data_IF_218999188696
#
_entry.id   IF_218999188696
#
_cell.length_a   1.000
_cell.length_b   1.000
_cell.length_c   1.000
_cell.angle_alpha   90.00
_cell.angle_beta   90.00
_cell.angle_gamma   90.00
#
_symmetry.space_group_name_H-M   'P 1'
#
loop_
_entity.id
_entity.type
_entity.pdbx_description
1 polymer ?
#
# COMPACT_ATOMS: atom_id res chain seq x y z
N UNK A 1 -24.01 7.48 14.13
CA UNK A 1 -22.49 6.86 14.24
C UNK A 1 -21.82 8.11 14.63
N UNK A 2 -21.34 8.78 15.90
CA UNK A 2 -20.22 9.91 15.74
C UNK A 2 -19.01 9.58 16.25
N UNK A 3 -17.74 10.00 15.88
CA UNK A 3 -16.53 9.86 15.98
C UNK A 3 -15.98 8.54 15.52
N UNK A 4 -15.35 9.13 13.90
CA UNK A 4 -14.26 8.04 13.78
C UNK A 4 -12.74 8.78 12.84
N UNK A 5 -12.85 9.69 13.20
CA UNK A 5 -11.46 10.52 13.12
C UNK A 5 -9.99 10.83 14.09
N UNK A 6 -10.21 10.10 14.88
CA UNK A 6 -9.06 10.22 15.94
C UNK A 6 -8.07 8.85 16.21
N UNK A 7 -8.02 8.58 14.82
CA UNK A 7 -6.61 7.71 14.85
C UNK A 7 -5.47 8.28 14.65
N UNK A 8 -3.93 8.83 14.96
CA UNK A 8 -3.12 8.84 15.06
C UNK A 8 -2.90 9.29 16.57
N UNK A 9 -1.62 8.89 16.89
CA UNK A 9 -1.52 9.27 18.71
C UNK A 9 -0.38 10.60 18.83
N UNK A 10 -2.06 11.47 19.12
CA UNK A 10 -0.91 12.51 19.85
C UNK A 10 -2.14 12.41 21.00
N UNK A 11 -1.81 12.38 22.15
CA UNK A 11 -2.59 12.26 23.81
C UNK A 11 -3.08 14.45 23.72
N UNK A 12 -3.58 14.52 24.13
CA UNK A 12 -4.01 15.50 24.48
C UNK A 12 -4.70 15.54 25.23
N UNK A 13 -4.71 16.16 26.85
CA UNK A 13 -5.18 15.78 27.97
C UNK A 13 -6.07 16.72 27.91
N UNK A 14 -7.30 16.50 28.31
CA UNK A 14 -8.47 17.34 28.36
C UNK A 14 -8.39 18.01 29.78
N UNK A 15 -8.14 19.56 29.55
CA UNK A 15 -8.83 20.26 30.02
C UNK A 15 -9.82 21.24 29.28
N UNK A 16 -10.82 21.05 30.24
CA UNK A 16 -12.29 21.98 30.36
C UNK A 16 -12.60 22.46 28.74
N UNK A 17 -13.76 22.19 28.32
CA UNK A 17 -14.30 22.51 26.86
C UNK A 17 -14.74 24.34 26.69
N UNK A 18 -13.82 24.94 26.04
CA UNK A 18 -14.28 25.54 25.26
C UNK A 18 -14.62 25.04 23.82
N UNK A 19 -15.82 25.37 23.47
CA UNK A 19 -16.25 25.28 22.10
C UNK A 19 -15.77 25.90 20.97
N UNK A 20 -14.85 25.26 20.19
CA UNK A 20 -13.67 25.63 19.82
C UNK A 20 -14.88 26.41 18.19
N UNK A 21 -15.01 27.36 17.41
CA UNK A 21 -15.34 27.69 16.48
C UNK A 21 -15.21 27.03 15.42
N UNK A 22 -16.78 27.06 14.79
CA UNK A 22 -16.15 25.82 13.34
C UNK A 22 -15.43 26.04 12.24
N UNK A 23 -15.12 27.32 11.90
CA UNK A 23 -14.25 28.12 11.06
C UNK A 23 -12.59 27.54 11.73
N UNK A 24 -12.32 27.43 12.94
CA UNK A 24 -11.24 26.96 13.53
C UNK A 24 -11.04 25.64 13.34
N UNK A 25 -12.10 24.88 13.77
CA UNK A 25 -11.81 23.33 13.45
C UNK A 25 -11.95 23.13 12.47
N UNK A 26 -12.53 23.90 11.17
CA UNK A 26 -12.46 22.93 9.64
C UNK A 26 -10.91 23.62 8.89
N UNK A 27 -10.44 24.39 9.52
CA UNK A 27 -8.74 25.30 9.12
C UNK A 27 -7.81 23.78 9.47
N UNK A 28 -8.34 23.46 11.03
CA UNK A 28 -7.31 22.53 11.58
C UNK A 28 -7.63 20.96 10.87
N UNK A 29 -8.79 20.47 10.35
CA UNK A 29 -9.16 20.02 9.66
C UNK A 29 -8.97 19.26 8.18
N UNK A 30 -8.53 20.43 7.41
CA UNK A 30 -8.28 21.11 6.72
C UNK A 30 -6.62 20.16 6.46
N UNK A 31 -6.22 21.09 7.37
CA UNK A 31 -4.68 20.73 7.28
C UNK A 31 -4.34 19.56 8.06
N UNK A 32 -5.00 18.78 8.46
CA UNK A 32 -5.08 17.30 9.12
C UNK A 32 -4.83 16.39 7.76
N UNK A 33 -6.09 16.66 7.06
CA UNK A 33 -6.01 15.51 5.19
C UNK A 33 -5.51 15.89 4.78
N UNK A 34 -4.88 17.30 4.67
CA UNK A 34 -3.74 17.16 3.71
C UNK A 34 -2.17 16.40 3.78
N UNK A 35 -2.44 16.40 5.50
CA UNK A 35 -1.41 15.61 6.05
C UNK A 35 -1.09 14.27 5.69
N UNK A 36 -2.47 14.09 6.10
CA UNK A 36 -2.64 12.55 5.70
C UNK A 36 -2.70 11.68 4.17
N UNK A 37 -3.16 12.86 3.32
CA UNK A 37 -2.77 12.55 2.37
C UNK A 37 -1.27 12.51 1.81
N UNK A 38 -0.64 13.66 2.33
CA UNK A 38 0.85 13.66 1.73
C UNK A 38 1.74 11.65 2.19
N UNK A 39 1.45 11.98 3.77
CA UNK A 39 1.88 10.54 3.94
C UNK A 39 1.40 9.07 3.49
N UNK A 40 0.11 9.15 3.06
CA UNK A 40 -0.19 7.99 2.46
C UNK A 40 0.26 7.80 0.90
N UNK A 41 0.68 9.28 0.37
CA UNK A 41 1.19 9.17 -1.15
C UNK A 41 2.79 8.95 -0.73
N UNK A 42 3.72 9.23 0.64
CA UNK A 42 4.88 8.97 0.84
C UNK A 42 4.30 7.27 1.48
N UNK A 43 3.76 6.75 1.72
CA UNK A 43 3.85 5.00 2.13
C UNK A 43 3.45 4.06 1.02
N UNK A 44 2.58 5.26 -0.41
CA UNK A 44 2.49 4.47 -1.58
C UNK A 44 4.30 4.71 -2.54
N UNK A 45 4.49 5.76 -2.35
CA UNK A 45 5.78 5.58 -3.42
C UNK A 45 7.16 4.73 -2.52
N UNK A 46 7.31 4.59 -1.43
CA UNK A 46 7.71 3.73 -0.65
C UNK A 46 7.68 1.99 -0.81
N UNK A 47 6.70 1.88 -1.30
CA UNK A 47 5.94 0.54 -1.67
C UNK A 47 6.26 0.62 -2.97
N UNK A 48 5.76 1.67 -4.02
CA UNK A 48 6.06 1.18 -5.28
C UNK A 48 7.45 1.24 -5.52
N UNK A 49 8.42 1.59 -4.86
CA UNK A 49 10.46 1.42 -4.88
C UNK A 49 10.86 0.09 -4.83
N UNK A 50 10.19 -0.34 -3.55
CA UNK A 50 10.29 -1.81 -3.10
C UNK A 50 9.79 -2.86 -4.01
N UNK A 51 8.85 -2.80 -4.76
CA UNK A 51 7.67 -3.33 -5.88
C UNK A 51 8.45 -3.61 -6.91
N UNK A 52 9.41 -1.87 -7.09
CA UNK A 52 10.25 -2.06 -8.60
C UNK A 52 11.78 -2.50 -8.36
N UNK A 53 11.95 -2.44 -7.04
CA UNK A 53 13.61 -3.21 -7.24
C UNK A 53 13.40 -5.03 -7.44
N UNK A 54 12.02 -5.12 -6.30
CA UNK A 54 11.83 -6.17 -5.52
C UNK A 54 11.67 -7.30 -6.95
N UNK A 55 10.75 -6.43 -7.80
CA UNK A 55 10.42 -7.99 -9.05
C UNK A 55 11.50 -8.21 -9.65
N UNK A 56 12.63 -7.26 -10.43
CA UNK A 56 13.89 -7.48 -11.17
C UNK A 56 14.81 -8.52 -10.30
N UNK A 57 15.19 -8.56 -9.03
CA UNK A 57 16.04 -9.17 -8.27
C UNK A 57 15.23 -10.82 -7.61
N UNK A 58 13.90 -10.50 -7.74
CA UNK A 58 13.21 -12.16 -7.41
C UNK A 58 13.76 -13.16 -8.57
N UNK A 59 13.25 -12.46 -9.78
CA UNK A 59 13.41 -13.35 -11.12
C UNK A 59 14.47 -13.82 -10.91
N UNK A 60 15.73 -13.09 -10.97
CA UNK A 60 17.20 -13.55 -10.89
C UNK A 60 17.17 -14.66 -10.21
N UNK A 61 16.83 -14.46 -8.82
CA UNK A 61 17.32 -15.24 -7.76
C UNK A 61 16.46 -16.26 -7.41
N UNK A 62 15.47 -16.46 -8.06
CA UNK A 62 14.10 -17.46 -8.28
C UNK A 62 14.90 -18.58 -9.45
N UNK A 63 16.02 -17.79 -10.74
CA UNK A 63 15.97 -18.63 -11.49
C UNK A 63 18.17 -19.04 -11.39
N UNK A 64 18.67 -18.54 -10.70
CA UNK A 64 20.33 -18.60 -10.74
C UNK A 64 20.25 -19.67 -9.77
N UNK A 65 21.05 -20.38 -10.37
CA UNK A 65 21.79 -21.48 -9.64
C UNK A 65 21.47 -21.86 -8.38
N UNK A 66 21.86 -22.54 -7.42
CA UNK A 66 22.44 -22.88 -6.10
C UNK A 66 23.91 -22.98 -5.53
N UNK A 67 24.02 -22.44 -4.70
CA UNK A 67 25.72 -22.39 -4.13
C UNK A 67 26.43 -23.41 -4.05
N UNK A 68 24.99 -24.69 -4.33
CA UNK A 68 25.66 -26.06 -4.47
C UNK A 68 26.35 -26.59 -5.64
N UNK A 69 25.59 -25.76 -6.87
CA UNK A 69 25.56 -26.28 -8.22
C UNK A 69 26.81 -25.36 -8.67
N UNK A 70 27.33 -23.84 -8.10
CA UNK A 70 28.29 -23.10 -8.61
C UNK A 70 29.52 -23.55 -8.35
N UNK A 71 30.28 -24.52 -9.48
CA UNK A 71 31.73 -24.54 -9.44
C UNK A 71 32.55 -23.11 -9.25
N UNK A 72 33.35 -23.74 -8.44
CA UNK A 72 34.29 -22.42 -8.23
C UNK A 72 35.07 -21.54 -9.14
N UNK A 73 34.73 -21.85 -10.51
CA UNK A 73 35.42 -21.35 -11.66
C UNK A 73 34.65 -19.69 -12.21
N UNK A 74 33.01 -19.60 -11.64
CA UNK A 74 31.95 -18.68 -12.48
C UNK A 74 31.96 -17.77 -11.01
N UNK A 75 33.07 -16.49 -11.25
CA UNK A 75 32.88 -15.52 -10.20
C UNK A 75 31.98 -14.67 -9.97
N UNK A 76 31.27 -14.73 -11.24
CA UNK A 76 30.18 -13.62 -11.77
C UNK A 76 28.58 -13.69 -11.40
N UNK A 77 28.18 -15.36 -11.11
CA UNK A 77 27.17 -15.49 -10.69
C UNK A 77 26.37 -15.44 -9.47
N UNK A 78 25.34 -14.46 -9.28
CA UNK A 78 24.65 -14.32 -7.79
C UNK A 78 24.22 -15.93 -7.45
N UNK A 79 24.06 -16.41 -6.24
CA UNK A 79 23.32 -17.46 -5.77
C UNK A 79 21.68 -17.40 -6.49
N UNK A 80 21.29 -18.59 -6.35
CA UNK A 80 19.69 -18.47 -6.09
C UNK A 80 18.81 -19.56 -6.11
N UNK A 81 17.73 -19.74 -6.05
CA UNK A 81 17.04 -21.46 -6.19
C UNK A 81 16.77 -22.08 -7.04
N UNK A 82 17.25 -22.19 -8.51
CA UNK A 82 17.40 -22.81 -9.65
C UNK A 82 16.10 -23.43 -9.81
N UNK A 83 15.32 -22.43 -9.74
CA UNK A 83 13.86 -23.21 -10.14
C UNK A 83 13.77 -22.50 -11.82
N UNK A 84 12.44 -23.12 -12.01
CA UNK A 84 12.27 -22.71 -13.88
C UNK A 84 11.32 -21.57 -14.00
N UNK A 85 11.56 -21.05 -15.19
CA UNK A 85 10.84 -19.99 -15.63
C UNK A 85 9.33 -20.36 -15.14
N UNK A 86 8.65 -21.28 -15.70
CA UNK A 86 6.79 -21.62 -15.24
C UNK A 86 6.95 -21.93 -13.76
N UNK A 87 8.06 -21.82 -12.91
CA UNK A 87 7.54 -21.98 -11.45
C UNK A 87 7.81 -20.11 -11.36
N UNK A 88 9.09 -19.76 -12.17
CA UNK A 88 8.54 -18.15 -11.78
C UNK A 88 6.90 -17.59 -11.88
N UNK A 89 6.73 -18.05 -13.46
CA UNK A 89 5.20 -17.35 -13.62
C UNK A 89 4.30 -17.94 -12.41
N UNK A 90 4.14 -19.17 -11.93
CA UNK A 90 3.03 -20.15 -10.85
C UNK A 90 3.62 -18.58 -9.77
N UNK A 91 4.61 -18.16 -8.91
CA UNK A 91 4.63 -17.22 -7.85
C UNK A 91 3.92 -15.84 -8.69
N UNK A 92 3.88 -15.59 -9.67
CA UNK A 92 3.32 -14.57 -10.69
C UNK A 92 2.12 -14.16 -10.25
N UNK A 93 1.29 -15.53 -10.98
CA UNK A 93 0.13 -16.26 -10.86
C UNK A 93 -0.89 -15.63 -9.30
N UNK A 94 -0.38 -16.43 -8.03
CA UNK A 94 -0.45 -16.81 -6.72
C UNK A 94 -0.40 -14.93 -6.42
N UNK A 95 0.45 -14.42 -6.82
CA UNK A 95 0.21 -12.68 -6.27
C UNK A 95 -0.87 -12.04 -6.67
N UNK A 96 -1.18 -12.74 -8.17
CA UNK A 96 -2.33 -10.99 -8.85
C UNK A 96 -3.63 -12.09 -8.15
N UNK A 97 -3.99 -13.39 -7.68
CA UNK A 97 -4.47 -13.92 -7.45
C UNK A 97 -5.29 -13.67 -6.00
N UNK A 98 -4.41 -12.86 -4.96
CA UNK A 98 -4.30 -13.48 -3.97
C UNK A 98 -4.25 -11.85 -3.60
N UNK A 99 -4.10 -11.02 -4.12
CA UNK A 99 -4.08 -9.50 -4.70
C UNK A 99 -5.59 -9.47 -4.64
N UNK A 100 -6.37 -9.85 -5.86
CA UNK A 100 -7.37 -9.70 -6.28
C UNK A 100 -8.65 -10.09 -5.30
N UNK A 101 -8.31 -11.47 -4.66
CA UNK A 101 -9.06 -11.67 -3.68
C UNK A 101 -8.87 -11.17 -2.91
N UNK A 102 -8.31 -10.76 -2.31
CA UNK A 102 -7.90 -9.41 -1.07
C UNK A 102 -8.48 -7.99 -1.28
N UNK A 103 -8.20 -7.60 -2.37
CA UNK A 103 -9.39 -6.28 -2.91
C UNK A 103 -10.72 -6.37 -2.62
N UNK A 104 -10.91 -7.74 -3.35
CA UNK A 104 -12.59 -7.44 -2.97
C UNK A 104 -12.85 -7.89 -1.37
N UNK A 105 -12.29 -8.62 -1.13
CA UNK A 105 -12.86 -9.42 0.54
C UNK A 105 -12.44 -7.78 1.36
N UNK A 106 -11.42 -7.10 1.23
CA UNK A 106 -11.03 -5.82 2.18
C UNK A 106 -12.24 -4.38 1.58
N UNK A 107 -13.02 -4.77 0.52
CA UNK A 107 -14.06 -3.85 -0.12
C UNK A 107 -14.99 -4.12 0.96
N UNK A 108 -15.51 -5.34 0.92
CA UNK A 108 -17.04 -5.83 1.71
C UNK A 108 -16.12 -5.81 3.00
N UNK A 109 -15.11 -6.30 3.94
CA UNK A 109 -14.88 -5.54 4.99
C UNK A 109 -15.02 -4.03 5.68
N UNK A 110 -14.70 -3.17 4.44
CA UNK A 110 -14.58 -1.60 5.04
C UNK A 110 -15.54 -1.45 5.95
N UNK A 111 -17.28 -1.83 5.50
CA UNK A 111 -18.21 -0.92 6.14
C UNK A 111 -18.62 -1.99 7.54
N UNK A 112 -17.75 -2.99 8.12
CA UNK A 112 -17.48 -4.02 8.98
C UNK A 112 -17.00 -4.03 9.89
N UNK A 113 -15.80 -3.53 9.33
CA UNK A 113 -14.17 -3.79 10.46
C UNK A 113 -13.55 -2.55 10.38
N UNK A 114 -13.39 -1.68 11.54
CA UNK A 114 -12.92 -0.82 11.63
C UNK A 114 -11.28 -1.18 10.75
N UNK A 115 -10.93 0.70 10.23
CA UNK A 115 -10.02 0.79 8.90
C UNK A 115 -9.10 0.33 9.58
N UNK A 116 -8.40 0.89 10.87
CA UNK A 116 -7.12 0.56 11.28
C UNK A 116 -6.86 -0.70 11.26
N UNK A 117 -7.75 -2.17 11.73
CA UNK A 117 -7.53 -3.40 11.66
C UNK A 117 -7.27 -3.79 10.30
N UNK A 118 -7.58 -3.71 9.48
CA UNK A 118 -7.16 -3.81 7.92
C UNK A 118 -6.47 -2.97 7.23
N UNK A 119 -5.63 -1.52 8.14
CA UNK A 119 -4.64 -0.96 7.65
C UNK A 119 -3.07 -1.86 8.60
N UNK A 120 -3.35 -2.65 10.04
CA UNK A 120 -2.61 -3.62 10.98
C UNK A 120 -1.93 -4.62 10.31
N UNK A 121 -3.59 -5.62 9.60
CA UNK A 121 -3.69 -6.65 9.29
C UNK A 121 -3.02 -6.47 7.69
N UNK A 122 -3.05 -5.68 7.27
CA UNK A 122 -2.14 -5.48 5.66
C UNK A 122 -0.73 -5.12 5.79
N UNK A 123 -0.66 -3.94 6.76
CA UNK A 123 0.83 -3.71 6.74
C UNK A 123 1.73 -5.31 7.98
N UNK A 124 1.03 -5.78 8.11
CA UNK A 124 1.17 -6.81 9.06
C UNK A 124 1.43 -8.38 7.78
N UNK A 125 1.32 -8.62 7.37
CA UNK A 125 1.21 -9.12 5.60
C UNK A 125 2.21 -8.83 5.08
N UNK A 126 2.45 -6.98 5.29
CA UNK A 126 3.56 -6.73 4.26
C UNK A 126 5.22 -7.34 4.66
N UNK A 127 4.87 -6.87 5.96
CA UNK A 127 6.47 -7.27 6.62
C UNK A 127 6.98 -8.82 7.11
N UNK A 128 5.97 -9.40 7.47
CA UNK A 128 6.06 -11.07 6.69
C UNK A 128 6.38 -11.72 5.54
N UNK A 129 6.11 -11.23 4.56
CA UNK A 129 6.06 -11.16 3.33
C UNK A 129 7.77 -10.84 2.92
N UNK A 130 8.18 -9.65 3.09
CA UNK A 130 9.47 -9.29 2.87
C UNK A 130 10.23 -10.01 3.64
N UNK A 131 10.56 -10.65 4.90
CA UNK A 131 10.99 -11.33 6.17
C UNK A 131 11.05 -12.59 5.32
N UNK A 132 9.74 -13.42 4.51
CA UNK A 132 10.32 -14.41 4.15
C UNK A 132 11.11 -14.58 2.97
N UNK A 133 10.89 -13.42 2.41
CA UNK A 133 11.82 -13.25 0.93
C UNK A 133 13.40 -12.66 1.32
N UNK A 134 13.47 -12.13 2.43
CA UNK A 134 14.84 -12.07 2.78
C UNK A 134 15.38 -13.67 3.62
N UNK A 135 14.52 -14.16 3.88
CA UNK A 135 15.26 -15.92 4.50
C UNK A 135 14.59 -16.85 3.47
N UNK A 136 14.41 -16.47 1.87
CA UNK A 136 14.06 -17.74 1.25
C UNK A 136 15.05 -18.42 1.01
N UNK A 137 14.76 -20.01 1.47
CA UNK A 137 15.96 -21.27 1.47
C UNK A 137 15.10 -22.44 0.00
N UNK A 138 13.77 -21.99 -0.29
CA UNK A 138 13.25 -22.70 -1.02
C UNK A 138 12.21 -21.67 -1.82
N UNK A 139 11.60 -22.46 -2.97
CA UNK A 139 10.64 -21.73 -4.05
C UNK A 139 9.40 -21.80 -2.86
N UNK A 140 9.07 -22.57 -1.94
CA UNK A 140 7.48 -22.80 -1.02
C UNK A 140 7.90 -21.43 -0.57
N UNK A 141 8.43 -20.88 -0.13
CA UNK A 141 8.65 -19.55 0.93
C UNK A 141 8.84 -18.48 0.17
N UNK A 142 9.14 -18.42 -1.29
CA UNK A 142 9.00 -17.57 -2.14
C UNK A 142 7.68 -17.73 -2.35
N UNK A 143 6.63 -18.69 -2.75
CA UNK A 143 4.91 -18.65 -3.18
C UNK A 143 4.43 -17.58 -1.70
N UNK A 144 4.39 -18.62 -0.62
CA UNK A 144 3.80 -17.78 0.59
C UNK A 144 4.65 -16.39 0.51
N UNK A 145 5.23 -15.62 0.31
CA UNK A 145 6.10 -14.28 0.16
C UNK A 145 5.06 -13.54 -0.52
N UNK A 146 4.89 -14.34 -1.89
CA UNK A 146 4.18 -13.42 -2.72
C UNK A 146 2.76 -13.30 -2.30
N UNK A 147 2.08 -14.62 -2.50
CA UNK A 147 0.58 -14.44 -1.34
C UNK A 147 0.28 -13.67 -0.44
N UNK A 148 1.05 -13.42 0.55
CA UNK A 148 1.32 -11.87 1.38
C UNK A 148 1.86 -11.06 0.94
N UNK A 149 2.67 -10.79 -0.04
CA UNK A 149 2.63 -9.36 -0.59
C UNK A 149 1.58 -9.33 -1.47
N UNK A 150 1.01 -10.53 -1.94
CA UNK A 150 -1.14 -9.81 -2.73
C UNK A 150 -1.82 -9.51 -1.57
N UNK A 151 -1.76 -10.28 -0.62
CA UNK A 151 -2.72 -10.10 0.17
C UNK A 151 -2.60 -8.21 1.17
N UNK A 152 -1.32 -7.90 1.07
CA UNK A 152 -0.96 -6.52 1.37
C UNK A 152 -1.69 -5.81 0.48
N UNK A 153 -1.30 -5.94 -0.88
CA UNK A 153 -1.34 -5.14 -2.41
C UNK A 153 -2.89 -4.76 -2.62
N UNK A 154 -3.75 -6.12 -2.09
CA UNK A 154 -5.18 -6.19 -2.52
C UNK A 154 -5.88 -5.22 -1.52
N UNK A 155 -5.45 -5.23 -0.36
CA UNK A 155 -6.31 -4.91 0.99
C UNK A 155 -5.76 -3.41 1.27
N UNK A 156 -4.30 -3.11 0.92
CA UNK A 156 -3.89 -1.40 0.80
C UNK A 156 -4.81 -0.36 -0.31
N UNK A 157 -4.53 -0.82 -1.22
CA UNK A 157 -5.13 -0.29 -2.87
C UNK A 157 -6.81 -0.35 -2.11
N UNK A 158 -7.35 -1.41 -1.98
CA UNK A 158 -9.48 -1.11 -1.75
C UNK A 158 -9.09 -0.21 -0.42
N UNK A 159 -7.88 -0.07 0.71
CA UNK A 159 -8.30 1.00 1.67
C UNK A 159 -7.85 2.77 1.60
N UNK A 160 -7.02 2.34 0.41
CA UNK A 160 -6.79 3.76 -0.10
C UNK A 160 -7.69 4.60 -1.01
N UNK A 161 -8.67 3.63 -1.64
CA UNK A 161 -9.09 4.39 -2.13
C UNK A 161 -10.58 4.82 -1.76
N UNK A 162 -11.08 3.93 -0.55
CA UNK A 162 -12.47 4.22 0.12
C UNK A 162 -11.70 5.46 1.06
N UNK A 163 -10.46 5.43 1.75
CA UNK A 163 -9.77 6.59 2.47
C UNK A 163 -10.08 7.85 1.55
N UNK A 164 -9.34 7.73 0.39
CA UNK A 164 -9.32 8.95 -0.13
C UNK A 164 -11.11 9.35 -0.61
N UNK A 165 -11.62 9.20 -1.14
CA UNK A 165 -13.35 9.29 -1.40
C UNK A 165 -13.66 9.50 -0.18
N UNK A 166 -13.72 9.61 1.31
CA UNK A 166 -14.35 10.15 2.47
C UNK A 166 -13.65 10.96 2.83
N UNK A 167 -12.23 10.60 2.66
CA UNK A 167 -11.58 12.52 3.12
C UNK A 167 -11.65 13.30 2.23
N UNK A 168 -12.01 13.48 1.30
CA UNK A 168 -12.58 14.20 -0.06
C UNK A 168 -13.57 14.75 0.12
N UNK A 169 -14.54 14.35 0.50
CA UNK A 169 -15.80 14.68 1.08
C UNK A 169 -15.45 15.41 2.21
N UNK A 170 -15.34 15.49 2.87
CA UNK A 170 -14.73 15.88 4.22
C UNK A 170 -13.85 16.99 3.95
N UNK A 171 -13.06 16.88 3.39
CA UNK A 171 -12.50 18.30 2.69
C UNK A 171 -13.09 18.94 2.18
N UNK A 172 -14.15 18.77 1.06
CA UNK A 172 -14.94 19.83 0.97
C UNK A 172 -15.89 20.30 1.17
N UNK A 173 -16.44 19.70 2.51
CA UNK A 173 -17.21 20.30 3.15
C UNK A 173 -16.85 21.60 4.04
N UNK A 174 -15.56 20.88 4.74
CA UNK A 174 -14.91 22.03 5.50
C UNK A 174 -14.82 23.04 4.81
N UNK A 175 -14.13 23.13 3.58
CA UNK A 175 -13.75 24.26 2.29
C UNK A 175 -15.27 25.42 1.75
N UNK A 176 -16.31 24.67 2.26
CA UNK A 176 -17.90 25.27 1.90
C UNK A 176 -17.97 25.50 3.10
N UNK A 177 -17.50 25.32 4.84
CA UNK A 177 -17.78 26.81 5.63
C UNK A 177 -16.80 26.97 6.02
N UNK A 178 -15.35 27.31 5.09
CA UNK A 178 -14.74 28.25 5.31
C UNK A 178 -15.06 29.20 4.05
N UNK A 179 -15.87 29.57 3.41
CA UNK A 179 -16.51 29.92 2.13
C UNK A 179 -15.60 30.10 1.05
N UNK A 180 -14.72 29.17 1.07
CA UNK A 180 -12.97 29.14 0.07
C UNK A 180 -13.75 27.67 -0.71
N UNK A 181 -14.87 27.30 -1.17
CA UNK A 181 -14.45 26.22 -2.11
C UNK A 181 -15.14 26.82 -3.42
N UNK A 182 -13.89 26.12 -4.45
CA UNK A 182 -14.17 26.38 -5.94
C UNK A 182 -14.10 25.19 -6.60
N UNK A 183 -15.28 24.55 -6.86
CA UNK A 183 -15.23 23.34 -7.59
C UNK A 183 -14.37 23.02 -8.43
N UNK A 184 -14.16 23.78 -9.45
CA UNK A 184 -12.44 23.82 -10.36
C UNK A 184 -11.42 23.28 -9.95
N UNK A 185 -11.41 23.89 -8.75
CA UNK A 185 -10.06 23.62 -7.76
C UNK A 185 -9.93 22.41 -6.77
N UNK A 186 -11.47 22.15 -6.22
CA UNK A 186 -11.67 21.21 -5.56
C UNK A 186 -11.26 19.52 -6.70
N UNK A 187 -11.92 19.64 -7.47
CA UNK A 187 -12.00 18.70 -8.79
C UNK A 187 -10.24 18.64 -8.65
N UNK A 188 -9.59 19.49 -8.87
CA UNK A 188 -8.25 19.68 -9.52
C UNK A 188 -7.53 18.58 -8.50
N UNK A 189 -7.32 19.18 -6.86
CA UNK A 189 -6.75 18.38 -6.27
C UNK A 189 -6.93 16.80 -5.56
N UNK A 190 -8.84 16.22 -5.93
CA UNK A 190 -9.51 15.71 -5.90
C UNK A 190 -8.23 14.20 -7.12
N UNK A 191 -8.22 14.88 -8.37
CA UNK A 191 -7.29 14.32 -9.68
C UNK A 191 -6.00 14.15 -9.42
N UNK A 192 -5.36 14.91 -8.72
CA UNK A 192 -4.00 15.09 -7.83
C UNK A 192 -4.01 13.84 -7.01
N UNK A 193 -4.66 14.06 -5.85
CA UNK A 193 -4.29 12.51 -5.01
C UNK A 193 -4.76 11.57 -5.19
N UNK A 194 -5.74 11.10 -6.23
CA UNK A 194 -5.96 9.66 -6.90
C UNK A 194 -4.99 9.74 -7.65
N UNK A 195 -4.69 10.48 -8.70
CA UNK A 195 -3.50 9.96 -9.52
C UNK A 195 -2.10 9.75 -8.88
N UNK A 196 -1.80 10.51 -7.67
CA UNK A 196 -0.66 9.90 -7.14
C UNK A 196 -0.46 8.68 -6.58
N UNK A 197 -1.81 7.69 -6.14
CA UNK A 197 -2.10 6.65 -5.42
C UNK A 197 -1.95 5.75 -6.56
N UNK A 198 -3.08 6.23 -7.90
CA UNK A 198 -2.76 5.13 -8.40
C UNK A 198 -1.25 4.90 -9.70
N UNK A 199 -0.44 5.85 -10.00
CA UNK A 199 0.83 5.89 -10.01
C UNK A 199 1.53 5.21 -8.93
N UNK A 200 1.37 5.83 -7.59
CA UNK A 200 2.35 4.57 -6.71
C UNK A 200 1.84 3.50 -6.82
N UNK A 201 0.72 2.78 -6.93
CA UNK A 201 0.28 1.63 -7.08
C UNK A 201 0.67 0.53 -8.46
N UNK A 202 0.52 1.61 -9.37
CA UNK A 202 0.62 1.08 -10.63
C UNK A 202 1.94 0.88 -11.30
N UNK A 203 3.04 1.22 -11.03
CA UNK A 203 4.52 1.51 -11.31
C UNK A 203 5.16 0.01 -11.08
N UNK A 204 4.58 -0.19 -9.80
CA UNK A 204 5.00 -1.45 -9.45
C UNK A 204 4.74 -2.91 -10.42
N UNK A 205 3.48 -2.65 -11.03
CA UNK A 205 2.74 -3.81 -11.45
C UNK A 205 2.99 -3.63 -13.14
N UNK A 206 3.44 -2.64 -13.42
CA UNK A 206 3.71 -2.39 -15.36
C UNK A 206 5.35 -2.66 -15.53
N UNK A 207 6.28 -2.38 -14.50
CA UNK A 207 7.53 -2.84 -14.74
C UNK A 207 7.61 -4.19 -14.26
N UNK A 208 6.74 -5.00 -13.83
CA UNK A 208 6.74 -6.61 -13.81
C UNK A 208 6.55 -7.37 -15.34
N UNK A 209 5.36 -6.62 -16.02
CA UNK A 209 4.88 -7.02 -17.35
C UNK A 209 5.80 -6.72 -18.59
N UNK A 210 6.85 -5.57 -18.14
CA UNK A 210 7.77 -5.28 -19.02
C UNK A 210 8.68 -6.19 -19.58
N UNK A 211 9.21 -7.19 -18.63
CA UNK A 211 9.95 -8.20 -18.43
C UNK A 211 9.94 -9.33 -18.52
N UNK A 212 8.54 -10.02 -18.31
CA UNK A 212 7.99 -11.61 -18.59
C UNK A 212 7.60 -11.78 -20.25
#
# INVERSE_FOLDING_TARGET
MKNWLALLPCTYIHGKDRQEPEYVKAKKDILRLKFNWLFLVLVASVRAINYTCVIPTNHQFIINPTTKTLNITNENIEPGLEQSETFYSLTYVVLLSTYTISAVCTGLLFNHVPTWYLFMFSTLSDTLGYLLYALATNGWMMILARGLAGLQLGASTSLVFAYCSVSFEKYTENLKILGKYEKKKAERVKGYVLSLFIVGNSLGIAIGIDKS
#
